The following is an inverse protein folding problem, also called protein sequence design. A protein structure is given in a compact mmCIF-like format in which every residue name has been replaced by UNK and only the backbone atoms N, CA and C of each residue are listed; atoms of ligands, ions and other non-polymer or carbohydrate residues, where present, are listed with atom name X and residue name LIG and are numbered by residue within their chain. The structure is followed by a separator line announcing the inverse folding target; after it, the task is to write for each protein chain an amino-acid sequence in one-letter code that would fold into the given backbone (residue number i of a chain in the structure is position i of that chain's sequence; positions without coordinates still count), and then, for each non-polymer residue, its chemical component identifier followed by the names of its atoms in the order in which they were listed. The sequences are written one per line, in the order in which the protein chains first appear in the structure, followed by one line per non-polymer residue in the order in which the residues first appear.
data_IF_422691292851
#
_entry.id   IF_422691292851
#
_cell.length_a   1.000
_cell.length_b   1.000
_cell.length_c   1.000
_cell.angle_alpha   90.00
_cell.angle_beta   90.00
_cell.angle_gamma   90.00
#
_symmetry.space_group_name_H-M   'P 1'
#
loop_
_entity.id
_entity.type
_entity.pdbx_description
1 polymer ?
#
# COMPACT_ATOMS: atom_id res chain seq x y z
N UNK A 1 17.27 -16.64 -11.11
CA UNK A 1 17.11 -15.20 -11.51
C UNK A 1 15.76 -14.22 -10.52
N UNK A 2 16.03 -12.78 -10.28
CA UNK A 2 14.73 -12.62 -9.95
C UNK A 2 14.36 -11.82 -10.82
N UNK A 3 13.25 -12.32 -11.30
CA UNK A 3 12.20 -11.81 -12.71
C UNK A 3 11.57 -10.28 -12.30
N UNK A 4 12.39 -9.18 -13.02
CA UNK A 4 11.85 -7.96 -12.70
C UNK A 4 10.26 -8.38 -13.28
N UNK A 5 9.33 -7.91 -12.08
CA UNK A 5 7.72 -7.92 -12.60
C UNK A 5 7.90 -6.57 -14.11
N UNK A 6 7.57 -7.12 -14.85
CA UNK A 6 6.60 -5.69 -15.89
C UNK A 6 6.01 -5.12 -15.03
N UNK A 7 6.03 -3.83 -15.25
CA UNK A 7 5.04 -2.47 -15.02
C UNK A 7 3.95 -2.69 -16.15
N UNK A 8 2.65 -3.32 -15.39
CA UNK A 8 1.63 -3.42 -16.40
C UNK A 8 0.89 -1.89 -16.10
N UNK A 9 1.86 -1.15 -17.47
CA UNK A 9 1.23 -0.32 -17.51
C UNK A 9 -0.12 0.42 -18.09
N UNK A 10 -1.06 -0.38 -16.80
CA UNK A 10 -2.53 0.28 -16.65
C UNK A 10 -2.80 2.00 -16.11
N UNK A 11 -2.22 2.71 -16.77
CA UNK A 11 -2.21 4.00 -16.84
C UNK A 11 -3.89 4.53 -15.82
N UNK A 12 -4.23 4.42 -14.81
CA UNK A 12 -5.29 5.08 -14.18
C UNK A 12 -4.50 5.78 -13.03
N UNK A 13 -4.73 7.22 -13.88
CA UNK A 13 -4.43 8.66 -13.38
C UNK A 13 -4.65 9.11 -11.95
N UNK A 14 -4.80 7.65 -10.98
CA UNK A 14 -4.97 8.11 -9.66
C UNK A 14 -3.78 8.79 -9.37
N UNK A 15 -4.57 9.83 -8.69
CA UNK A 15 -3.09 10.70 -7.90
C UNK A 15 -2.58 10.40 -6.82
N UNK A 16 -1.37 10.95 -6.27
CA UNK A 16 -0.56 10.53 -5.06
C UNK A 16 -1.36 9.88 -3.96
N UNK A 17 -2.22 10.93 -3.73
CA UNK A 17 -3.27 10.93 -2.75
C UNK A 17 -4.49 9.96 -2.80
N UNK A 18 -4.88 9.35 -3.87
CA UNK A 18 -5.93 8.53 -4.04
C UNK A 18 -5.28 7.20 -3.54
N UNK A 19 -4.03 7.06 -3.95
CA UNK A 19 -3.52 5.52 -3.44
C UNK A 19 -3.53 5.46 -2.38
N UNK A 20 -2.76 6.73 -1.41
CA UNK A 20 -2.80 6.59 0.14
C UNK A 20 -3.97 6.82 0.42
N UNK A 21 -4.77 7.30 0.17
CA UNK A 21 -6.05 7.14 0.81
C UNK A 21 -6.94 5.65 0.26
N UNK A 22 -6.53 5.23 -0.60
CA UNK A 22 -7.16 4.06 -0.46
C UNK A 22 -6.51 2.39 0.39
N UNK A 23 -4.98 2.54 0.45
CA UNK A 23 -4.22 1.87 1.35
C UNK A 23 -4.55 2.23 2.44
N UNK A 24 -4.51 3.53 3.28
CA UNK A 24 -5.25 3.47 4.81
C UNK A 24 -6.49 2.97 4.64
N UNK A 25 -7.39 2.86 3.50
CA UNK A 25 -8.56 2.09 4.04
C UNK A 25 -8.60 1.00 3.98
N UNK A 26 -7.71 0.50 3.27
CA UNK A 26 -7.23 -1.24 3.22
C UNK A 26 -6.21 -1.48 4.88
N UNK A 27 -5.82 -0.99 5.31
CA UNK A 27 -5.21 -0.90 6.66
C UNK A 27 -6.03 -1.03 7.74
N UNK A 28 -7.48 0.16 8.05
CA UNK A 28 -8.30 0.02 8.06
C UNK A 28 -9.04 -1.49 8.40
N UNK A 29 -9.23 -2.08 7.70
CA UNK A 29 -9.94 -3.33 7.43
C UNK A 29 -8.99 -4.17 7.70
N UNK A 30 -8.12 -4.23 7.43
CA UNK A 30 -6.69 -5.15 7.97
C UNK A 30 -6.60 -5.18 9.30
N UNK A 31 -7.20 -3.82 10.16
CA UNK A 31 -6.83 -3.68 11.34
C UNK A 31 -8.35 -3.99 12.35
N UNK A 32 -9.05 -3.81 11.33
CA UNK A 32 -10.76 -4.43 12.21
C UNK A 32 -10.87 -6.41 12.03
N UNK A 33 -10.28 -6.89 10.73
CA UNK A 33 -10.11 -8.04 10.63
C UNK A 33 -9.08 -8.64 11.97
N UNK A 34 -7.74 -7.88 12.44
CA UNK A 34 -6.73 -8.35 13.68
C UNK A 34 -7.46 -8.21 14.74
N UNK A 35 -8.12 -6.89 15.16
CA UNK A 35 -8.84 -6.75 16.26
C UNK A 35 -10.10 -7.66 16.84
N UNK A 36 -10.81 -8.30 15.65
CA UNK A 36 -12.33 -9.34 15.53
C UNK A 36 -11.33 -10.92 15.43
N UNK A 37 -9.83 -11.13 15.76
CA UNK A 37 -8.83 -12.58 16.06
C UNK A 37 -9.52 -13.09 14.17
N UNK A 38 -9.74 -12.34 13.41
CA UNK A 38 -10.10 -13.52 12.04
C UNK A 38 -8.68 -13.30 11.61
N UNK A 39 -8.14 -15.15 10.61
CA UNK A 39 -7.13 -15.19 9.87
C UNK A 39 -6.87 -14.26 9.13
N UNK A 40 -5.47 -13.66 9.40
CA UNK A 40 -4.70 -12.69 8.46
C UNK A 40 -3.66 -12.69 8.73
N UNK A 41 -2.55 -12.47 7.40
CA UNK A 41 -1.06 -12.49 7.29
C UNK A 41 -0.56 -11.07 8.14
N UNK A 42 0.05 -11.32 9.41
CA UNK A 42 0.60 -10.27 9.83
C UNK A 42 1.59 -9.60 8.97
N UNK A 43 2.31 -9.91 8.00
CA UNK A 43 2.76 -9.70 7.13
C UNK A 43 2.58 -8.51 6.39
N UNK A 44 1.08 -8.65 5.57
CA UNK A 44 0.51 -8.03 4.38
C UNK A 44 0.42 -6.34 5.30
N UNK A 45 0.07 -6.21 6.84
CA UNK A 45 -0.05 -4.71 7.13
C UNK A 45 1.36 -4.55 7.25
N UNK A 46 2.71 -4.91 7.90
CA UNK A 46 3.70 -4.80 7.41
C UNK A 46 4.12 -3.86 5.87
N UNK A 47 3.58 -4.45 4.69
CA UNK A 47 3.65 -4.01 3.54
C UNK A 47 2.80 -2.76 2.99
N UNK A 48 1.71 -3.07 3.78
CA UNK A 48 0.72 -1.99 3.37
C UNK A 48 1.53 -0.43 3.96
N UNK A 49 1.95 -0.47 4.93
CA UNK A 49 2.64 0.42 6.04
C UNK A 49 3.80 1.12 5.27
N UNK A 50 4.60 0.13 4.77
CA UNK A 50 5.79 0.61 3.87
C UNK A 50 5.56 0.94 2.74
N UNK A 51 4.35 0.55 2.08
CA UNK A 51 4.33 1.19 0.43
C UNK A 51 3.53 2.50 0.58
N UNK A 52 2.91 2.51 1.72
CA UNK A 52 2.34 4.23 2.28
C UNK A 52 3.84 5.23 2.76
N UNK A 53 4.39 4.59 3.45
CA UNK A 53 5.86 5.19 3.83
C UNK A 53 6.45 5.61 2.46
N UNK A 54 6.97 4.73 1.56
CA UNK A 54 7.30 4.98 0.21
C UNK A 54 6.82 6.18 -0.68
N UNK A 55 5.59 5.44 -0.61
CA UNK A 55 5.05 6.76 -1.98
C UNK A 55 4.87 7.96 -0.71
N UNK A 56 4.49 8.27 0.39
CA UNK A 56 4.88 9.69 0.73
C UNK A 56 6.66 10.19 0.75
N UNK A 57 7.29 9.31 0.66
CA UNK A 57 9.30 9.82 0.72
C UNK A 57 9.20 10.20 -0.51
N UNK A 58 8.81 9.21 -1.33
CA UNK A 58 9.05 9.35 -3.26
C UNK A 58 8.57 11.14 -3.35
N UNK A 59 7.27 11.20 -2.94
CA UNK A 59 6.43 12.74 -2.93
C UNK A 59 7.26 13.46 -2.52
N UNK A 60 7.83 13.37 -1.43
CA UNK A 60 8.21 14.16 -0.23
C UNK A 60 9.78 14.76 -1.48
N UNK A 61 10.86 13.78 -1.68
CA UNK A 61 12.19 14.00 -2.04
C UNK A 61 11.54 14.85 -3.99
N UNK A 62 10.73 15.17 -4.07
CA UNK A 62 10.38 15.85 -5.65
C UNK A 62 10.30 16.91 -5.73
N UNK A 63 10.18 17.57 -4.72
CA UNK A 63 10.09 19.21 -4.61
C UNK A 63 12.14 19.70 -3.86
#
# INVERSE_FOLDING_TARGET
MKKRKKSNKILHTNTQEEIIVNLKKELVLMNIKRKTKQDIKPHLIKQIKNKISKILTLGATRI
#
